data_IF_272348861221
#
_entry.id   IF_272348861221
#
_cell.length_a   1.000
_cell.length_b   1.000
_cell.length_c   1.000
_cell.angle_alpha   90.00
_cell.angle_beta   90.00
_cell.angle_gamma   90.00
#
_symmetry.space_group_name_H-M   'P 1'
#
loop_
_entity.id
_entity.type
_entity.pdbx_description
1 polymer ?
#
# COMPACT_ATOMS: atom_id res chain seq x y z
N UNK A 1 3.10 15.35 16.72
CA UNK A 1 2.35 16.39 16.97
C UNK A 1 2.05 16.63 18.07
N UNK A 2 1.61 17.61 18.63
CA UNK A 2 1.34 18.00 20.10
C UNK A 2 -0.35 17.33 19.91
N UNK A 3 -0.76 16.93 20.54
CA UNK A 3 -1.85 16.42 20.81
C UNK A 3 -3.20 17.71 20.93
N UNK A 4 -3.88 18.09 19.65
CA UNK A 4 -4.78 18.74 19.90
C UNK A 4 -5.71 18.69 20.97
N UNK A 5 -5.69 20.04 22.07
CA UNK A 5 -6.52 20.56 23.24
C UNK A 5 -7.60 20.86 22.48
N UNK A 6 -8.78 20.35 22.61
CA UNK A 6 -9.84 20.93 21.59
C UNK A 6 -11.12 22.27 23.21
N UNK A 7 -10.71 23.12 22.34
CA UNK A 7 -11.60 24.40 23.42
C UNK A 7 -12.91 24.46 22.86
N UNK A 8 -13.63 23.66 24.34
CA UNK A 8 -15.15 23.71 24.03
C UNK A 8 -15.76 24.93 23.89
N UNK A 9 -15.38 25.93 23.86
CA UNK A 9 -15.51 27.34 24.07
C UNK A 9 -15.17 28.20 22.46
N UNK A 10 -14.73 27.07 21.05
CA UNK A 10 -14.03 27.37 20.28
C UNK A 10 -14.94 27.71 19.33
N UNK A 11 -15.02 28.62 18.38
CA UNK A 11 -15.95 29.31 17.29
C UNK A 11 -16.60 27.59 16.76
N UNK A 12 -15.90 26.81 16.33
CA UNK A 12 -16.37 25.15 15.86
C UNK A 12 -17.57 25.13 16.62
N UNK A 13 -17.38 24.59 18.26
CA UNK A 13 -18.33 24.32 18.68
C UNK A 13 -19.62 25.50 19.14
N UNK A 14 -19.01 26.72 18.92
CA UNK A 14 -20.36 27.54 18.93
C UNK A 14 -21.18 27.53 17.72
N UNK A 15 -20.61 27.47 16.63
CA UNK A 15 -21.29 26.98 15.39
C UNK A 15 -22.13 25.66 15.30
N UNK A 16 -21.62 24.92 15.77
CA UNK A 16 -22.41 23.22 15.96
C UNK A 16 -23.31 23.29 16.98
N UNK A 17 -23.37 24.29 18.33
CA UNK A 17 -24.57 24.60 18.90
C UNK A 17 -25.85 24.83 18.15
N UNK A 18 -25.06 26.80 17.72
CA UNK A 18 -26.11 27.15 16.93
C UNK A 18 -27.30 26.30 16.09
N UNK A 19 -26.18 25.82 15.11
CA UNK A 19 -26.74 24.93 14.09
C UNK A 19 -27.76 23.73 14.66
N UNK A 20 -27.60 23.32 15.77
CA UNK A 20 -28.68 22.56 16.25
C UNK A 20 -29.76 23.05 16.91
N UNK A 21 -29.46 24.32 17.70
CA UNK A 21 -30.60 25.21 18.22
C UNK A 21 -31.58 25.63 17.31
N UNK A 22 -30.98 26.01 15.99
CA UNK A 22 -31.70 26.74 14.79
C UNK A 22 -32.78 25.52 14.12
N UNK A 23 -32.52 24.20 14.19
CA UNK A 23 -32.71 22.77 13.53
C UNK A 23 -33.98 22.72 14.64
N UNK A 24 -33.59 22.85 15.84
CA UNK A 24 -34.73 22.39 16.87
C UNK A 24 -35.59 23.43 17.07
N UNK A 25 -35.50 24.88 16.82
CA UNK A 25 -36.30 25.98 16.73
C UNK A 25 -37.16 25.90 15.70
N UNK A 26 -36.94 25.38 14.58
CA UNK A 26 -37.85 24.99 13.78
C UNK A 26 -38.34 23.92 13.47
N UNK A 27 -38.30 22.64 14.32
CA UNK A 27 -39.46 21.56 14.45
C UNK A 27 -38.58 20.33 13.85
N UNK A 28 -37.45 20.72 13.17
CA UNK A 28 -36.54 19.73 12.17
C UNK A 28 -35.17 18.98 13.70
N UNK A 29 -35.86 17.46 13.31
CA UNK A 29 -34.94 16.60 14.45
C UNK A 29 -34.26 15.50 13.67
N UNK A 30 -34.39 15.36 11.92
CA UNK A 30 -34.47 14.34 11.53
C UNK A 30 -33.04 14.11 11.66
N UNK A 31 -32.49 12.65 11.56
CA UNK A 31 -31.17 12.20 11.34
C UNK A 31 -30.25 12.79 10.55
N UNK A 32 -30.64 12.89 9.39
CA UNK A 32 -29.66 13.39 8.32
C UNK A 32 -29.25 15.29 8.59
N UNK A 33 -30.26 15.84 9.30
CA UNK A 33 -30.27 17.24 9.74
C UNK A 33 -28.78 17.36 10.54
N UNK A 34 -28.98 16.66 11.70
CA UNK A 34 -28.12 16.56 12.85
C UNK A 34 -27.15 15.97 12.92
N UNK A 35 -27.27 14.66 11.81
CA UNK A 35 -25.54 14.17 11.00
C UNK A 35 -24.71 15.30 10.41
N UNK A 36 -25.87 16.07 9.56
CA UNK A 36 -24.87 16.90 8.89
C UNK A 36 -24.05 17.83 9.71
N UNK A 37 -24.60 18.58 10.66
CA UNK A 37 -23.96 19.23 11.64
C UNK A 37 -22.95 19.12 12.69
N UNK A 38 -23.03 17.39 12.82
CA UNK A 38 -21.81 16.82 13.81
C UNK A 38 -20.72 16.45 12.36
N UNK A 39 -21.12 16.30 11.44
CA UNK A 39 -20.08 15.71 10.59
C UNK A 39 -19.11 16.87 10.11
N UNK A 40 -20.00 18.38 10.04
CA UNK A 40 -18.82 19.73 9.97
C UNK A 40 -18.40 19.97 11.06
N UNK A 41 -18.62 19.72 12.48
CA UNK A 41 -17.89 19.90 12.58
C UNK A 41 -16.30 18.74 13.61
N UNK A 42 -16.98 17.40 12.89
CA UNK A 42 -15.56 16.56 12.68
C UNK A 42 -14.50 16.82 11.29
N UNK A 43 -15.43 17.65 10.24
CA UNK A 43 -14.52 17.78 9.36
C UNK A 43 -13.89 18.94 9.56
N UNK A 44 -14.04 20.07 10.04
CA UNK A 44 -13.23 20.88 10.65
C UNK A 44 -12.18 20.72 11.62
N UNK A 45 -12.61 19.92 12.78
CA UNK A 45 -11.17 19.64 13.26
C UNK A 45 -10.16 18.43 12.74
N UNK A 46 -10.29 18.12 11.40
CA UNK A 46 -9.65 16.88 10.93
C UNK A 46 -8.96 17.34 9.73
N UNK A 47 -9.61 19.08 9.30
CA UNK A 47 -8.39 19.79 8.75
C UNK A 47 -7.59 20.31 9.54
N UNK A 48 -7.57 20.58 11.22
CA UNK A 48 -6.68 21.49 11.79
C UNK A 48 -5.81 20.10 12.52
N UNK A 49 -6.36 18.96 12.12
CA UNK A 49 -5.26 17.79 12.54
C UNK A 49 -4.23 17.49 11.13
N UNK A 50 -4.29 18.24 10.05
CA UNK A 50 -4.01 17.24 8.92
C UNK A 50 -4.62 15.74 8.68
N UNK A 51 -5.71 15.77 8.97
CA UNK A 51 -6.59 14.70 8.28
C UNK A 51 -7.94 15.17 7.40
N UNK A 52 -7.55 13.96 6.62
CA UNK A 52 -8.82 13.94 5.02
C UNK A 52 -9.92 13.62 5.90
N UNK A 53 -11.43 14.09 5.69
CA UNK A 53 -12.55 13.59 6.41
C UNK A 53 -13.15 13.07 4.78
N UNK A 54 -13.22 11.76 4.84
CA UNK A 54 -13.63 11.05 3.62
C UNK A 54 -15.27 10.32 3.90
N UNK A 55 -16.69 11.04 3.29
CA UNK A 55 -17.43 10.44 3.71
C UNK A 55 -17.79 9.14 3.22
N UNK A 56 -18.27 8.09 3.59
CA UNK A 56 -18.90 6.79 3.71
C UNK A 56 -18.07 5.89 2.70
N UNK A 57 -16.55 6.04 2.95
CA UNK A 57 -15.56 5.51 2.30
C UNK A 57 -15.93 4.02 2.51
N UNK A 58 -15.76 2.98 1.87
CA UNK A 58 -15.58 1.72 1.91
C UNK A 58 -14.72 1.08 2.88
N UNK A 59 -15.19 -0.29 3.49
CA UNK A 59 -14.14 -0.50 4.23
C UNK A 59 -13.72 -2.22 3.48
N UNK A 60 -12.17 -2.71 3.53
CA UNK A 60 -12.15 -3.98 3.14
C UNK A 60 -13.48 -4.64 2.61
N UNK A 61 -14.21 -5.15 4.11
CA UNK A 61 -15.67 -5.89 4.02
C UNK A 61 -16.75 -5.52 3.53
N UNK A 62 -16.69 -4.62 2.66
CA UNK A 62 -17.68 -3.31 1.53
C UNK A 62 -18.49 -2.66 2.52
N UNK A 63 -18.38 -2.47 4.48
CA UNK A 63 -18.92 -1.70 4.67
C UNK A 63 -18.91 -0.29 4.89
N UNK A 64 -19.27 0.88 4.71
CA UNK A 64 -19.09 2.07 4.73
C UNK A 64 -19.74 2.83 6.11
N UNK A 65 -18.39 2.89 7.26
CA UNK A 65 -18.67 3.74 8.09
C UNK A 65 -19.33 5.41 7.46
N UNK A 66 -20.14 5.94 7.96
CA UNK A 66 -20.21 7.86 7.78
C UNK A 66 -19.42 8.05 7.47
N UNK A 67 -18.27 8.36 7.58
CA UNK A 67 -16.89 8.52 7.36
C UNK A 67 -15.92 8.04 7.99
N UNK A 68 -14.35 7.78 7.09
CA UNK A 68 -13.44 7.68 7.59
C UNK A 68 -12.42 8.86 7.06
N UNK A 69 -11.27 9.09 8.66
CA UNK A 69 -10.55 10.25 8.29
C UNK A 69 -9.15 9.55 8.16
N UNK A 70 -8.29 10.18 7.05
CA UNK A 70 -6.86 9.52 6.20
C UNK A 70 -6.28 10.41 6.88
N UNK A 71 -4.78 10.51 6.55
CA UNK A 71 -3.75 11.33 6.64
C UNK A 71 -3.48 12.12 5.04
N UNK A 72 -3.48 13.37 5.55
CA UNK A 72 -3.24 14.36 3.91
C UNK A 72 -1.88 13.78 3.10
N UNK A 73 -0.86 13.03 3.59
CA UNK A 73 0.55 13.17 3.22
C UNK A 73 0.72 11.82 2.87
N UNK A 74 0.20 10.87 3.86
CA UNK A 74 -0.13 9.19 3.55
C UNK A 74 -1.38 8.67 3.70
N UNK A 75 -2.17 7.57 2.93
CA UNK A 75 -3.20 7.11 3.17
C UNK A 75 -3.53 6.66 4.52
N UNK A 76 -2.82 7.26 5.67
CA UNK A 76 -2.82 6.30 7.09
C UNK A 76 -4.13 6.57 7.60
N UNK A 77 -5.02 5.21 7.76
CA UNK A 77 -6.46 5.80 8.18
C UNK A 77 -6.29 5.79 10.13
N UNK A 78 -6.76 7.06 10.17
CA UNK A 78 -6.62 7.57 11.61
C UNK A 78 -7.91 6.94 12.68
N UNK A 79 -9.18 7.05 11.39
CA UNK A 79 -10.62 6.56 12.18
C UNK A 79 -11.27 6.97 11.38
N UNK A 80 -12.66 6.23 12.25
CA UNK A 80 -14.10 6.19 11.38
C UNK A 80 -15.09 7.02 12.48
N UNK A 81 -15.92 7.46 11.73
CA UNK A 81 -17.30 7.77 12.39
C UNK A 81 -18.89 6.96 11.85
N UNK A 82 -19.11 6.56 12.79
CA UNK A 82 -21.00 5.91 12.04
C UNK A 82 -22.20 6.82 13.08
N UNK A 83 -22.43 7.48 12.34
CA UNK A 83 -24.27 7.78 12.88
C UNK A 83 -25.29 6.86 13.36
N UNK A 84 -26.01 7.44 14.14
CA UNK A 84 -27.56 6.63 13.99
C UNK A 84 -28.61 7.44 14.17
N UNK A 85 -29.61 7.08 14.08
CA UNK A 85 -31.28 8.01 14.25
C UNK A 85 -31.18 8.05 15.48
N UNK A 86 -31.54 9.62 16.10
CA UNK A 86 -31.79 9.82 17.49
C UNK A 86 -32.70 9.17 18.65
N UNK A 87 -33.54 8.04 17.95
CA UNK A 87 -34.28 7.19 18.67
C UNK A 87 -33.99 5.79 18.37
N UNK A 88 -32.91 5.98 17.90
CA UNK A 88 -31.90 4.48 17.94
C UNK A 88 -31.12 4.31 19.55
N UNK A 89 -31.50 3.00 19.86
CA UNK A 89 -30.59 2.63 21.46
C UNK A 89 -28.85 2.46 20.63
N UNK A 90 -27.97 3.58 20.88
CA UNK A 90 -26.53 3.59 20.46
C UNK A 90 -25.82 1.89 20.41
N UNK A 91 -26.36 1.31 21.58
CA UNK A 91 -25.53 0.23 22.25
C UNK A 91 -25.98 -0.84 21.62
N UNK A 92 -27.60 -1.26 21.42
CA UNK A 92 -27.65 -2.30 20.42
C UNK A 92 -27.19 -2.11 19.29
N UNK A 93 -27.56 -0.83 18.47
CA UNK A 93 -27.02 -0.37 17.09
C UNK A 93 -25.46 -1.10 16.81
N UNK A 94 -24.52 -0.51 17.94
CA UNK A 94 -23.16 -0.85 18.06
C UNK A 94 -22.86 -2.48 17.87
N UNK A 95 -23.58 -2.95 18.70
CA UNK A 95 -23.29 -4.61 18.92
C UNK A 95 -23.41 -5.32 17.45
N UNK A 96 -24.59 -5.39 16.77
CA UNK A 96 -24.40 -5.60 15.61
C UNK A 96 -23.59 -4.98 14.46
N UNK A 97 -22.59 -4.19 15.07
CA UNK A 97 -21.64 -3.50 13.73
C UNK A 97 -19.76 -3.75 14.82
N UNK A 98 -20.25 -4.19 15.64
CA UNK A 98 -18.82 -4.39 16.51
C UNK A 98 -17.81 -5.53 15.86
N UNK A 99 -18.74 -6.52 15.13
CA UNK A 99 -18.12 -7.65 14.00
C UNK A 99 -17.60 -6.93 13.06
N UNK A 100 -17.90 -6.27 12.11
CA UNK A 100 -17.77 -5.21 10.75
C UNK A 100 -17.03 -3.92 10.41
N UNK A 101 -16.75 -2.90 11.48
CA UNK A 101 -16.32 -2.10 11.59
C UNK A 101 -15.27 -2.25 12.41
N UNK A 102 -13.53 -1.95 11.59
CA UNK A 102 -12.61 -1.34 12.28
C UNK A 102 -12.73 -0.65 13.95
N UNK A 103 -12.42 -1.23 15.07
CA UNK A 103 -12.41 -0.18 16.58
C UNK A 103 -11.03 0.06 16.57
N UNK A 104 -9.98 0.38 15.99
CA UNK A 104 -9.04 0.83 16.04
C UNK A 104 -8.88 2.53 16.71
N UNK A 105 -10.25 3.21 16.09
CA UNK A 105 -10.53 4.35 17.22
C UNK A 105 -11.70 5.08 16.17
N UNK A 106 -13.20 4.73 16.56
CA UNK A 106 -14.17 4.81 16.14
C UNK A 106 -15.13 5.46 16.93
N UNK A 107 -15.72 6.81 16.41
CA UNK A 107 -16.90 7.61 17.15
C UNK A 107 -18.37 6.58 16.43
N UNK A 108 -18.78 6.33 17.28
CA UNK A 108 -20.49 6.40 17.28
C UNK A 108 -21.32 6.79 17.70
N UNK A 109 -22.29 7.75 17.26
CA UNK A 109 -23.18 8.99 18.02
C UNK A 109 -25.09 8.29 17.06
N UNK A 110 -25.66 9.41 18.35
CA UNK A 110 -27.05 9.15 17.75
C UNK A 110 -28.29 10.61 18.05
N UNK A 111 -27.07 11.63 17.70
CA UNK A 111 -27.61 13.00 17.73
C UNK A 111 -27.64 13.38 19.12
N UNK A 112 -28.24 12.75 20.31
CA UNK A 112 -28.01 12.83 21.70
C UNK A 112 -26.61 12.42 23.06
N UNK A 113 -25.87 11.06 22.12
CA UNK A 113 -24.87 10.73 23.03
C UNK A 113 -23.79 10.13 21.90
N UNK A 114 -22.71 10.36 22.28
CA UNK A 114 -21.40 9.99 21.22
C UNK A 114 -20.55 8.93 22.40
N UNK A 115 -20.29 8.00 21.97
CA UNK A 115 -19.39 6.84 22.32
C UNK A 115 -18.13 6.31 21.42
N UNK A 116 -16.57 7.04 22.20
CA UNK A 116 -15.67 6.61 21.42
C UNK A 116 -14.94 4.99 21.34
N UNK A 117 -14.20 4.31 20.88
CA UNK A 117 -14.08 3.34 21.24
C UNK A 117 -12.32 3.24 20.17
N UNK A 118 -11.02 2.86 21.23
CA UNK A 118 -10.00 2.77 20.64
C UNK A 118 -9.25 1.61 20.92
N UNK A 119 -9.20 0.84 20.32
CA UNK A 119 -8.37 -0.65 20.44
C UNK A 119 -9.23 -1.55 20.86
N UNK A 120 -10.44 -1.67 20.20
CA UNK A 120 -11.38 -2.56 20.48
C UNK A 120 -11.92 -2.12 21.42
N UNK A 121 -12.08 -0.93 22.37
CA UNK A 121 -12.24 -1.23 23.54
C UNK A 121 -13.11 -0.05 23.77
N UNK A 122 -14.19 0.52 24.67
CA UNK A 122 -14.57 1.78 24.97
C UNK A 122 -14.45 2.58 25.79
N UNK A 123 -13.60 3.55 24.89
CA UNK A 123 -12.93 5.24 26.18
C UNK A 123 -13.78 5.74 26.96
N UNK A 124 -14.88 6.24 26.36
CA UNK A 124 -15.68 7.29 26.72
C UNK A 124 -17.16 6.97 26.37
N UNK A 125 -17.96 7.51 26.78
CA UNK A 125 -19.66 7.73 26.80
C UNK A 125 -19.96 9.15 27.17
N UNK A 126 -20.35 10.41 26.04
CA UNK A 126 -21.03 11.71 26.05
C UNK A 126 -22.12 12.01 26.23
N UNK A 127 -23.32 12.77 26.56
CA UNK A 127 -23.98 13.37 25.92
C UNK A 127 -23.71 14.43 25.59
N UNK A 128 -24.35 14.75 23.80
CA UNK A 128 -23.85 15.76 23.13
C UNK A 128 -24.04 16.95 23.22
N UNK A 129 -24.73 17.37 24.37
CA UNK A 129 -25.02 18.68 24.99
C UNK A 129 -24.16 18.97 26.05
N UNK A 130 -23.38 18.52 26.75
CA UNK A 130 -22.41 18.66 27.36
C UNK A 130 -20.79 18.65 26.57
N UNK A 131 -20.74 20.50 26.31
CA UNK A 131 -19.47 20.88 25.51
C UNK A 131 -18.48 20.25 25.83
N UNK A 132 -17.77 20.38 27.00
CA UNK A 132 -16.83 19.53 28.38
C UNK A 132 -16.23 18.40 27.26
N UNK A 133 -17.26 17.09 27.87
CA UNK A 133 -17.04 15.79 27.47
C UNK A 133 -17.18 15.88 26.43
N UNK A 134 -17.16 16.15 25.56
CA UNK A 134 -17.92 16.40 23.75
C UNK A 134 -16.28 16.80 23.22
N UNK A 135 -16.01 17.85 23.73
CA UNK A 135 -14.47 18.05 23.21
C UNK A 135 -13.37 17.27 23.92
N UNK A 136 -13.51 16.45 25.07
CA UNK A 136 -12.75 15.89 25.57
C UNK A 136 -12.49 14.68 25.05
N UNK A 137 -14.04 13.87 24.18
CA UNK A 137 -14.08 13.02 23.61
C UNK A 137 -13.34 13.20 21.95
N UNK A 138 -12.95 14.61 21.15
CA UNK A 138 -12.47 14.85 20.33
C UNK A 138 -11.27 15.04 20.28
N UNK A 139 -10.88 15.29 21.29
CA UNK A 139 -9.54 15.12 21.44
C UNK A 139 -8.99 14.08 21.64
N UNK A 140 -9.28 13.02 22.25
CA UNK A 140 -9.03 11.66 22.25
C UNK A 140 -8.79 11.02 20.82
N UNK A 141 -10.12 11.61 20.30
CA UNK A 141 -9.91 10.86 19.03
C UNK A 141 -9.44 11.29 17.87
N UNK A 142 -8.67 13.11 17.91
CA UNK A 142 -8.20 13.43 17.05
C UNK A 142 -6.47 13.58 17.75
N UNK A 143 -6.21 12.91 18.90
CA UNK A 143 -5.01 12.57 19.18
C UNK A 143 -4.60 11.30 19.23
N UNK A 144 -5.34 10.14 18.53
CA UNK A 144 -5.09 8.75 18.72
C UNK A 144 -4.16 8.86 17.49
N UNK A 145 -3.19 8.00 17.31
CA UNK A 145 -2.38 7.81 16.17
C UNK A 145 -2.43 6.25 15.99
N UNK A 146 -2.84 5.26 14.92
CA UNK A 146 -2.96 3.77 15.85
C UNK A 146 -1.22 3.27 15.58
N UNK A 147 -0.81 2.02 16.21
CA UNK A 147 0.26 1.91 16.53
C UNK A 147 0.98 1.50 15.17
N UNK A 148 0.35 1.46 13.94
CA UNK A 148 0.88 0.99 12.49
C UNK A 148 1.66 2.18 12.26
N UNK A 149 0.62 3.56 12.28
CA UNK A 149 0.70 4.73 11.46
C UNK A 149 2.21 5.25 12.49
N UNK A 150 1.74 5.35 13.87
CA UNK A 150 3.05 5.77 14.49
C UNK A 150 4.54 5.43 14.19
N UNK A 151 4.42 3.39 14.26
CA UNK A 151 5.48 2.46 13.42
C UNK A 151 6.02 3.25 12.38
N UNK A 152 5.07 3.32 11.60
CA UNK A 152 5.40 4.07 10.02
C UNK A 152 6.15 5.71 10.01
N UNK A 153 5.46 6.46 10.87
CA UNK A 153 5.95 7.98 10.62
C UNK A 153 7.61 7.46 11.87
N UNK A 154 7.41 7.13 12.76
CA UNK A 154 9.10 7.11 13.58
C UNK A 154 10.05 6.57 12.54
N UNK A 155 9.54 5.13 11.43
CA UNK A 155 10.71 4.53 10.27
C UNK A 155 10.87 5.62 9.62
N UNK A 156 9.88 6.12 9.17
CA UNK A 156 10.25 7.72 8.00
C UNK A 156 10.73 8.81 8.60
N UNK A 157 10.74 9.47 9.62
CA UNK A 157 11.84 9.94 10.11
C UNK A 157 13.19 9.71 10.61
N UNK A 158 13.29 8.19 10.55
CA UNK A 158 15.28 7.86 10.71
C UNK A 158 15.43 7.59 9.56
N UNK A 159 14.72 7.61 8.53
CA UNK A 159 15.34 7.75 7.25
C UNK A 159 15.59 9.21 6.98
N UNK A 160 14.79 10.62 7.47
CA UNK A 160 15.05 11.50 7.16
C UNK A 160 16.32 12.24 7.87
N UNK A 161 16.64 11.93 8.83
CA UNK A 161 17.76 12.40 10.12
C UNK A 161 18.72 11.73 10.34
N UNK A 162 19.60 11.12 9.58
CA UNK A 162 20.78 10.15 9.52
C UNK A 162 21.31 10.99 9.66
N UNK A 163 23.00 10.26 10.45
CA UNK A 163 24.30 10.86 11.03
C UNK A 163 25.39 11.22 9.53
N UNK A 164 25.74 12.57 10.04
CA UNK A 164 26.66 13.01 8.84
C UNK A 164 28.10 12.37 8.32
N UNK A 165 28.18 10.86 8.65
CA UNK A 165 29.29 10.24 8.34
C UNK A 165 29.74 10.18 6.79
N UNK A 166 28.82 10.15 5.98
CA UNK A 166 28.69 9.85 4.47
C UNK A 166 28.60 11.49 3.72
N UNK A 167 29.46 12.11 3.72
CA UNK A 167 28.80 13.53 3.31
C UNK A 167 29.46 13.36 1.90
N UNK A 168 28.79 13.86 1.14
CA UNK A 168 29.17 13.98 -0.65
C UNK A 168 29.40 15.72 -0.52
N UNK A 169 30.51 15.86 -1.41
CA UNK A 169 30.46 17.43 -1.33
C UNK A 169 29.63 18.30 -1.91
N UNK A 170 28.80 17.90 -2.78
CA UNK A 170 27.46 18.61 -3.73
C UNK A 170 26.29 17.92 -2.82
N UNK A 171 25.99 17.34 -1.54
CA UNK A 171 24.87 16.79 -1.04
C UNK A 171 24.56 17.51 0.17
N UNK A 172 23.50 18.15 -0.10
CA UNK A 172 22.92 18.56 1.14
C UNK A 172 21.38 18.10 1.89
N UNK A 173 21.73 16.49 1.25
CA UNK A 173 20.50 15.71 1.66
C UNK A 173 20.91 15.12 3.47
N UNK A 174 19.94 15.04 4.51
CA UNK A 174 20.11 14.96 5.74
C UNK A 174 19.63 13.00 5.23
N UNK A 175 18.93 12.56 4.42
CA UNK A 175 18.58 11.14 4.29
C UNK A 175 19.50 9.96 4.26
N UNK A 176 19.93 9.28 5.31
CA UNK A 176 20.89 8.18 4.70
C UNK A 176 20.66 7.06 3.46
N UNK A 177 19.40 6.88 3.86
CA UNK A 177 19.24 5.86 2.88
C UNK A 177 19.35 6.17 0.92
N UNK A 178 18.87 7.73 0.91
CA UNK A 178 19.48 8.47 -0.61
C UNK A 178 21.09 8.37 -0.34
N UNK A 179 21.83 9.06 0.30
CA UNK A 179 23.42 8.62 0.39
C UNK A 179 24.39 7.44 0.43
N UNK A 180 23.09 6.05 1.08
CA UNK A 180 23.67 4.43 0.62
C UNK A 180 23.46 4.58 -0.24
N UNK A 181 22.06 4.70 -1.08
CA UNK A 181 21.95 4.22 -2.48
C UNK A 181 22.66 5.00 -3.51
N UNK A 182 22.81 6.17 -3.36
CA UNK A 182 24.06 6.79 -3.79
C UNK A 182 25.48 6.42 -3.91
N UNK A 183 25.52 5.94 -2.50
CA UNK A 183 27.34 5.16 -2.64
C UNK A 183 27.28 3.92 -3.51
N UNK A 184 26.24 3.28 -3.10
CA UNK A 184 25.84 1.94 -3.86
C UNK A 184 25.73 2.02 -5.40
N UNK A 185 25.07 3.36 -6.12
CA UNK A 185 25.83 3.53 -7.50
C UNK A 185 26.37 3.83 -7.83
N UNK A 186 27.27 4.21 -7.26
CA UNK A 186 29.03 5.12 -7.39
C UNK A 186 29.95 3.49 -7.41
N UNK A 187 29.55 2.56 -6.64
CA UNK A 187 30.57 1.55 -6.74
C UNK A 187 30.24 0.20 -7.60
N UNK A 188 28.71 0.18 -7.92
CA UNK A 188 28.49 -0.82 -9.04
C UNK A 188 29.26 0.42 -10.41
N UNK A 189 29.49 1.56 -10.60
CA UNK A 189 29.61 2.39 -11.41
C UNK A 189 31.46 1.99 -11.60
N UNK A 190 32.14 2.15 -10.92
CA UNK A 190 33.60 2.11 -10.90
C UNK A 190 33.79 0.45 -10.71
N UNK A 191 33.19 -0.61 -10.33
CA UNK A 191 33.13 -1.71 -10.82
C UNK A 191 33.24 -2.27 -11.82
N UNK A 192 31.88 -1.76 -12.44
CA UNK A 192 31.80 -1.39 -14.13
C UNK A 192 33.09 -1.49 -14.87
N UNK A 193 33.52 -0.24 -14.75
CA UNK A 193 34.96 0.15 -15.43
C UNK A 193 35.95 -1.21 -14.74
N UNK A 194 36.52 -1.42 -13.92
CA UNK A 194 37.15 -1.65 -13.17
C UNK A 194 37.28 -3.25 -13.52
N UNK A 195 36.27 -4.16 -13.32
CA UNK A 195 35.79 -5.40 -13.28
C UNK A 195 35.16 -5.99 -14.55
N UNK A 196 35.99 -6.85 -16.06
CA UNK A 196 35.62 -6.87 -16.79
C UNK A 196 34.36 -8.43 -16.77
N UNK A 197 34.58 -9.05 -15.85
CA UNK A 197 33.77 -10.19 -15.26
C UNK A 197 31.92 -9.75 -15.15
N UNK A 198 32.07 -8.70 -14.15
CA UNK A 198 31.39 -7.87 -13.90
C UNK A 198 30.50 -7.24 -15.06
N UNK A 199 31.23 -6.56 -16.20
CA UNK A 199 31.12 -5.67 -16.86
C UNK A 199 30.16 -6.51 -18.08
N UNK A 200 30.62 -7.80 -18.69
CA UNK A 200 30.08 -8.54 -18.60
C UNK A 200 28.70 -8.90 -18.72
N UNK A 201 28.85 -8.95 -17.17
CA UNK A 201 27.61 -9.67 -16.54
C UNK A 201 26.07 -9.03 -16.73
N UNK A 202 26.66 -7.95 -16.05
CA UNK A 202 25.88 -6.83 -16.64
C UNK A 202 25.54 -5.92 -17.88
N UNK A 203 26.46 -5.85 -19.17
CA UNK A 203 26.03 -5.98 -20.31
C UNK A 203 25.29 -6.62 -20.87
N UNK A 204 24.94 -8.22 -20.30
CA UNK A 204 24.26 -8.96 -20.72
C UNK A 204 23.23 -9.11 -20.16
N UNK A 205 22.94 -8.56 -18.70
CA UNK A 205 21.47 -8.64 -17.99
C UNK A 205 20.69 -6.83 -18.40
N UNK A 206 21.80 -6.01 -19.16
CA UNK A 206 21.02 -5.06 -19.58
C UNK A 206 20.37 -5.16 -21.18
N UNK A 207 21.58 -5.72 -22.11
CA UNK A 207 20.87 -6.39 -23.23
C UNK A 207 19.68 -7.09 -23.30
N UNK A 208 19.06 -7.84 -22.14
CA UNK A 208 18.59 -8.65 -22.00
C UNK A 208 16.91 -7.70 -21.08
N UNK A 209 17.20 -6.85 -20.55
CA UNK A 209 16.35 -5.81 -20.23
C UNK A 209 15.94 -5.01 -21.31
N UNK A 210 16.79 -4.36 -21.63
CA UNK A 210 16.63 -4.16 -23.80
C UNK A 210 15.46 -4.19 -24.77
N UNK A 211 15.45 -6.09 -24.91
CA UNK A 211 14.90 -6.69 -25.05
C UNK A 211 13.01 -6.96 -24.52
N UNK A 212 13.30 -6.90 -23.11
CA UNK A 212 12.04 -7.62 -22.66
C UNK A 212 11.54 -6.29 -22.09
N UNK A 213 11.83 -5.02 -21.38
CA UNK A 213 11.40 -3.96 -21.02
C UNK A 213 11.14 -3.24 -21.50
N UNK A 214 12.17 -2.10 -22.20
CA UNK A 214 11.73 -1.32 -23.09
C UNK A 214 13.42 -1.32 -23.90
N UNK A 215 13.48 -1.09 -25.42
CA UNK A 215 14.71 -0.75 -25.94
C UNK A 215 15.02 0.16 -25.84
N UNK A 216 14.74 0.95 -24.67
CA UNK A 216 15.57 2.63 -24.56
C UNK A 216 16.07 2.46 -23.05
N UNK A 217 16.03 1.51 -22.31
CA UNK A 217 16.72 1.54 -21.25
C UNK A 217 18.55 1.60 -21.07
N UNK A 218 18.54 2.29 -20.63
CA UNK A 218 19.79 3.09 -19.98
C UNK A 218 20.64 2.56 -19.02
N UNK A 219 21.95 2.48 -19.19
CA UNK A 219 22.60 2.06 -18.13
C UNK A 219 22.35 2.21 -16.43
N UNK A 220 22.08 3.49 -16.35
CA UNK A 220 21.57 3.86 -15.38
C UNK A 220 20.54 3.32 -14.64
N UNK A 221 19.58 2.94 -15.23
CA UNK A 221 18.20 2.02 -14.81
C UNK A 221 18.66 0.79 -14.35
N UNK A 222 19.40 0.37 -15.00
CA UNK A 222 19.95 -0.87 -14.79
C UNK A 222 21.07 -1.32 -13.40
N UNK A 223 21.60 0.02 -13.25
CA UNK A 223 22.09 0.12 -12.10
C UNK A 223 21.53 0.82 -11.04
N UNK A 224 20.88 1.40 -11.18
CA UNK A 224 18.88 1.25 -9.87
C UNK A 224 18.73 0.32 -9.98
N UNK A 225 18.51 -0.65 -10.77
CA UNK A 225 17.80 -1.85 -10.50
C UNK A 225 18.53 -2.48 -9.73
N UNK A 226 20.05 -3.04 -10.04
CA UNK A 226 21.03 -3.14 -8.87
C UNK A 226 20.86 -2.79 -7.83
N UNK A 227 21.12 -1.79 -7.33
CA UNK A 227 20.85 -0.77 -5.75
C UNK A 227 20.02 -1.49 -5.37
N UNK A 228 18.01 -1.16 -6.03
CA UNK A 228 17.39 -1.48 -5.20
C UNK A 228 17.14 -2.60 -4.66
N UNK A 229 17.58 -3.53 -5.81
CA UNK A 229 17.58 -5.47 -5.08
C UNK A 229 18.80 -5.27 -3.87
N UNK A 230 19.80 -5.05 -4.02
CA UNK A 230 21.06 -5.17 -2.99
C UNK A 230 20.37 -4.50 -1.71
N UNK A 231 19.26 -2.98 -1.62
CA UNK A 231 19.08 -2.54 -0.74
C UNK A 231 17.44 -3.26 0.20
N UNK A 232 17.27 -3.81 -0.90
CA UNK A 232 15.64 -4.85 -0.86
C UNK A 232 15.56 -5.71 0.16
N UNK A 233 16.68 -6.69 -0.21
CA UNK A 233 16.93 -8.32 -0.07
C UNK A 233 16.82 -8.12 1.52
N UNK A 234 17.54 -7.79 2.43
CA UNK A 234 17.19 -7.80 4.10
C UNK A 234 15.32 -8.00 4.22
N UNK A 235 15.12 -6.84 3.84
CA UNK A 235 13.36 -6.39 4.12
C UNK A 235 12.50 -7.24 3.47
N UNK A 236 12.65 -8.15 1.87
CA UNK A 236 11.85 -9.52 1.55
C UNK A 236 12.11 -10.19 2.58
N UNK A 237 13.63 -10.63 3.39
CA UNK A 237 13.81 -11.71 4.22
C UNK A 237 13.00 -11.68 5.49
N UNK A 238 12.77 -10.65 6.13
CA UNK A 238 12.75 -10.10 7.55
C UNK A 238 10.94 -10.28 7.18
N UNK A 239 10.28 -9.91 5.98
CA UNK A 239 8.61 -9.82 6.12
C UNK A 239 8.35 -11.37 6.05
N UNK A 240 9.02 -12.39 4.90
CA UNK A 240 8.36 -13.33 4.66
C UNK A 240 9.50 -14.48 5.19
N UNK A 241 9.78 -15.07 6.19
CA UNK A 241 11.02 -15.27 6.79
C UNK A 241 10.87 -17.16 6.66
N UNK A 242 9.55 -17.54 6.09
CA UNK A 242 9.68 -19.03 6.09
C UNK A 242 10.19 -19.01 4.27
N UNK A 243 10.72 -18.03 3.53
CA UNK A 243 10.71 -17.80 2.06
C UNK A 243 12.20 -17.67 1.77
N UNK A 244 12.56 -18.33 0.61
CA UNK A 244 13.77 -17.52 -0.03
C UNK A 244 13.41 -17.33 -1.14
N UNK A 245 12.82 -15.56 -1.19
CA UNK A 245 12.41 -15.30 -2.65
C UNK A 245 12.91 -14.47 -3.49
N UNK A 246 15.06 -14.90 -3.01
CA UNK A 246 15.93 -14.67 -3.79
C UNK A 246 16.07 -15.70 -4.89
N UNK A 247 16.05 -16.67 -4.36
CA UNK A 247 15.94 -18.09 -5.04
C UNK A 247 14.38 -18.74 -5.74
N UNK A 248 13.63 -18.56 -5.35
CA UNK A 248 12.27 -18.53 -5.85
C UNK A 248 11.78 -17.51 -6.93
N UNK A 249 12.44 -16.20 -6.59
CA UNK A 249 11.67 -15.15 -7.85
C UNK A 249 12.84 -15.36 -9.21
N UNK A 250 12.64 -15.60 -10.14
CA UNK A 250 13.35 -15.95 -11.71
C UNK A 250 14.09 -14.35 -11.90
N UNK A 251 13.12 -13.36 -11.58
CA UNK A 251 14.45 -12.27 -11.72
C UNK A 251 15.17 -11.49 -10.79
N UNK A 252 14.65 -12.21 -9.72
CA UNK A 252 15.84 -11.85 -8.48
C UNK A 252 16.65 -12.72 -8.76
N UNK A 253 16.91 -14.12 -8.63
CA UNK A 253 17.85 -15.05 -9.90
C UNK A 253 18.66 -14.53 -10.72
N UNK A 254 18.20 -13.80 -11.53
CA UNK A 254 18.74 -12.95 -12.71
C UNK A 254 19.44 -11.65 -12.06
N UNK A 255 19.27 -10.95 -11.35
CA UNK A 255 20.09 -10.25 -10.78
C UNK A 255 21.26 -10.53 -9.67
N UNK A 256 20.30 -11.65 -9.32
CA UNK A 256 21.91 -12.25 -8.32
C UNK A 256 22.94 -12.55 -8.99
N UNK A 257 22.75 -13.21 -10.65
CA UNK A 257 23.92 -13.63 -10.93
C UNK A 257 24.72 -12.41 -11.63
N UNK A 258 24.17 -11.54 -11.61
CA UNK A 258 25.21 -10.24 -11.77
C UNK A 258 25.83 -10.00 -10.72
N UNK A 259 25.08 -9.74 -9.61
CA UNK A 259 25.56 -9.40 -8.19
C UNK A 259 27.09 -10.21 -7.58
N UNK A 260 26.59 -12.04 -7.90
CA UNK A 260 28.17 -12.56 -7.83
C UNK A 260 29.30 -11.99 -8.17
N UNK A 261 28.86 -11.45 -9.75
CA UNK A 261 30.28 -10.95 -10.11
C UNK A 261 30.65 -9.55 -9.33
N UNK A 262 30.06 -8.61 -8.75
CA UNK A 262 30.31 -7.53 -7.94
C UNK A 262 31.33 -7.73 -7.05
N UNK A 263 32.37 -7.01 -7.14
CA UNK A 263 33.72 -7.03 -6.27
C UNK A 263 33.64 -6.01 -5.01
N UNK A 264 32.46 -5.63 -5.49
CA UNK A 264 32.14 -4.08 -4.09
C UNK A 264 31.27 -5.13 -3.03
N UNK A 265 30.58 -5.78 -3.56
CA UNK A 265 29.21 -6.79 -2.62
C UNK A 265 29.58 -6.92 -1.69
N UNK A 266 31.01 -7.37 -1.07
CA UNK A 266 31.23 -7.79 0.70
C UNK A 266 31.14 -6.07 1.02
N UNK A 267 31.86 -4.88 0.43
CA UNK A 267 31.76 -3.51 0.73
C UNK A 267 30.32 -3.46 1.52
N UNK A 268 29.56 -3.68 0.30
CA UNK A 268 27.82 -3.37 0.44
C UNK A 268 27.75 -3.82 1.49
N UNK A 269 27.84 -4.95 1.64
CA UNK A 269 26.87 -6.28 2.65
C UNK A 269 27.48 -5.64 4.04
N UNK A 270 28.86 -5.54 4.64
CA UNK A 270 29.08 -5.43 5.72
C UNK A 270 29.18 -3.90 6.15
N UNK A 271 29.54 -2.74 5.16
CA UNK A 271 29.37 -1.58 5.56
C UNK A 271 28.80 -0.35 5.35
N UNK A 272 27.62 -0.73 4.13
CA UNK A 272 27.21 -0.17 3.83
C UNK A 272 25.48 -0.33 4.24
N UNK A 273 25.24 -1.61 4.10
CA UNK A 273 24.17 -2.05 4.75
C UNK A 273 23.79 -2.38 5.89
N UNK A 274 25.27 -2.53 6.66
CA UNK A 274 25.53 -2.05 8.30
C UNK A 274 24.70 -1.12 8.70
N UNK A 275 25.24 -0.21 8.20
CA UNK A 275 24.81 1.54 8.38
C UNK A 275 23.09 1.38 8.53
N UNK A 276 22.42 0.51 7.56
CA UNK A 276 21.23 0.76 8.17
C UNK A 276 20.74 -0.43 9.03
N UNK A 277 21.34 -0.79 9.51
CA UNK A 277 20.91 -2.16 10.54
C UNK A 277 19.82 -1.72 11.11
N UNK A 278 19.86 -0.72 11.98
CA UNK A 278 19.09 -0.14 12.80
C UNK A 278 17.49 0.48 12.34
N UNK A 279 17.45 0.80 10.88
CA UNK A 279 16.57 1.07 9.94
C UNK A 279 15.61 -0.82 9.94
N UNK A 280 16.74 -1.31 9.01
CA UNK A 280 16.17 -2.87 8.99
C UNK A 280 15.52 -3.32 10.83
N UNK A 281 16.27 -3.23 11.29
CA UNK A 281 15.70 -3.93 12.58
C UNK A 281 14.46 -3.10 13.34
N UNK A 282 14.08 -2.07 12.80
CA UNK A 282 12.78 -1.30 13.22
C UNK A 282 11.80 -1.38 12.30
N UNK A 283 12.27 -1.86 10.91
CA UNK A 283 11.30 -1.96 9.77
C UNK A 283 10.85 -3.25 10.21
N UNK A 284 11.66 -4.80 10.81
CA UNK A 284 11.33 -5.55 11.24
C UNK A 284 10.55 -5.48 12.32
N UNK A 285 11.13 -5.29 13.56
CA UNK A 285 9.64 -4.56 14.84
C UNK A 285 8.38 -4.18 14.29
N UNK A 286 8.33 -3.45 13.51
CA UNK A 286 7.07 -3.28 12.99
C UNK A 286 6.11 -4.12 12.64
N UNK A 287 6.72 -5.08 11.31
CA UNK A 287 6.11 -6.31 10.65
C UNK A 287 5.92 -7.31 11.86
N UNK A 288 6.42 -7.40 13.02
CA UNK A 288 6.59 -8.40 13.77
C UNK A 288 5.44 -7.89 14.41
N UNK A 289 4.77 -6.80 14.53
CA UNK A 289 3.55 -6.37 15.75
C UNK A 289 2.51 -6.05 14.46
N UNK A 290 2.27 -6.37 13.73
CA UNK A 290 1.43 -5.72 12.50
C UNK A 290 0.67 -7.68 12.58
N UNK A 291 -0.65 -7.54 12.75
CA UNK A 291 -1.40 -9.01 12.84
C UNK A 291 -2.01 -9.43 11.72
N UNK A 292 -2.15 -8.62 10.66
CA UNK A 292 -2.94 -9.19 9.53
C UNK A 292 -1.98 -8.72 8.65
N UNK A 293 -1.86 -9.48 7.30
CA UNK A 293 -0.98 -9.37 6.53
C UNK A 293 -1.04 -8.03 5.70
N UNK A 294 -2.38 -7.65 5.54
CA UNK A 294 -2.46 -6.17 4.58
C UNK A 294 -1.91 -4.54 5.61
N UNK A 295 -1.95 -5.20 6.82
CA UNK A 295 -1.28 -3.92 7.30
C UNK A 295 0.20 -4.53 7.06
N UNK A 296 0.43 -5.25 7.09
CA UNK A 296 2.19 -5.38 6.47
C UNK A 296 1.74 -4.84 4.98
N UNK A 297 0.96 -5.55 4.23
CA UNK A 297 1.60 -5.26 2.97
C UNK A 297 1.49 -3.13 2.62
N UNK A 298 0.71 -2.51 3.38
CA UNK A 298 0.12 -1.36 3.44
C UNK A 298 1.22 -0.92 3.69
N UNK A 299 1.93 -1.42 4.90
CA UNK A 299 3.19 -0.45 5.26
C UNK A 299 4.49 -0.73 4.56
N UNK A 300 4.55 -2.12 3.82
CA UNK A 300 5.76 -2.24 2.78
C UNK A 300 5.83 -1.24 1.70
N UNK A 301 4.86 -1.68 1.16
CA UNK A 301 4.36 -0.92 0.15
C UNK A 301 4.72 0.84 0.14
N UNK A 302 4.49 1.14 0.98
CA UNK A 302 4.69 2.93 1.86
C UNK A 302 6.53 2.69 1.90
N UNK A 303 7.19 1.81 2.42
CA UNK A 303 8.44 1.82 2.69
C UNK A 303 9.25 2.04 1.63
N UNK A 304 8.72 0.83 0.76
CA UNK A 304 9.35 0.93 -0.53
C UNK A 304 9.04 1.91 -1.39
N UNK A 305 7.84 2.62 -1.67
CA UNK A 305 7.80 3.67 -2.41
C UNK A 305 8.62 5.14 -1.82
N UNK A 306 9.04 5.05 -0.93
CA UNK A 306 9.75 5.90 0.00
C UNK A 306 11.27 5.72 -0.16
N UNK A 307 11.18 4.46 -0.21
CA UNK A 307 12.34 4.02 -1.11
C UNK A 307 12.81 4.36 -2.38
N UNK A 308 11.74 4.00 -3.05
CA UNK A 308 12.49 4.60 -4.41
C UNK A 308 11.74 5.81 -4.83
N UNK A 309 11.22 6.67 -4.45
CA UNK A 309 11.38 8.06 -4.46
C UNK A 309 12.63 8.55 -4.00
N UNK A 310 13.30 7.97 -3.25
CA UNK A 310 14.72 8.37 -2.59
C UNK A 310 15.89 7.70 -3.85
N UNK A 311 15.79 7.18 -4.48
CA UNK A 311 16.59 5.88 -5.42
C UNK A 311 16.73 6.81 -6.72
N UNK A 312 15.32 6.28 -7.11
CA UNK A 312 15.12 7.15 -8.17
C UNK A 312 13.98 8.35 -8.36
N UNK A 313 14.51 9.23 -7.97
CA UNK A 313 13.17 10.50 -7.97
C UNK A 313 12.44 11.13 -9.36
N UNK A 314 13.52 11.01 -10.85
CA UNK A 314 12.92 11.07 -12.22
C UNK A 314 12.23 9.84 -12.44
N UNK A 315 12.63 8.53 -12.24
CA UNK A 315 11.44 7.36 -12.43
C UNK A 315 10.52 7.71 -11.81
N UNK A 316 10.64 7.57 -10.66
CA UNK A 316 9.10 7.89 -10.01
C UNK A 316 8.36 9.46 -10.25
N UNK A 317 8.38 10.07 -11.04
CA UNK A 317 7.88 11.05 -11.44
C UNK A 317 6.97 11.09 -12.78
N UNK A 318 7.87 10.29 -13.43
CA UNK A 318 7.20 9.70 -14.82
C UNK A 318 6.57 8.08 -15.24
N UNK A 319 6.92 7.51 -14.18
CA UNK A 319 6.14 6.26 -14.10
C UNK A 319 4.83 5.94 -13.22
N UNK A 320 4.52 7.71 -12.69
CA UNK A 320 3.05 7.65 -11.76
C UNK A 320 3.13 6.68 -10.79
N UNK A 321 3.68 6.11 -9.56
CA UNK A 321 3.97 5.33 -8.63
C UNK A 321 2.71 5.75 -7.66
N UNK A 322 1.52 5.77 -8.14
CA UNK A 322 0.43 5.90 -7.18
C UNK A 322 -0.05 4.43 -6.33
N UNK A 323 -0.27 4.52 -5.31
CA UNK A 323 -1.33 3.90 -4.96
C UNK A 323 -2.29 3.64 -4.95
N UNK A 324 -3.09 2.66 -5.33
CA UNK A 324 -4.60 2.97 -5.66
C UNK A 324 -5.12 2.25 -4.25
N UNK A 325 -6.20 3.14 -3.57
CA UNK A 325 -6.55 2.93 -2.22
C UNK A 325 -7.42 1.85 -2.38
N UNK A 326 -7.24 0.78 -1.54
CA UNK A 326 -8.23 -0.27 -1.42
C UNK A 326 -9.75 -0.30 -1.62
N UNK A 327 -10.25 0.87 -1.03
CA UNK A 327 -12.03 1.09 -1.76
C UNK A 327 -12.31 1.44 -2.96
N UNK A 328 -11.33 1.57 -3.88
CA UNK A 328 -11.15 1.97 -5.11
C UNK A 328 -11.16 1.03 -5.34
N UNK A 329 -10.04 0.20 -5.32
CA UNK A 329 -10.07 -1.28 -6.14
C UNK A 329 -11.34 -2.05 -5.81
N UNK A 330 -11.65 -2.31 -4.53
CA UNK A 330 -12.89 -3.06 -4.55
C UNK A 330 -14.21 -2.52 -4.66
N UNK A 331 -14.65 -1.38 -5.16
CA UNK A 331 -15.73 -1.09 -6.40
C UNK A 331 -15.35 -1.08 -7.31
N UNK A 332 -14.13 -1.13 -7.97
CA UNK A 332 -13.69 -1.60 -9.46
C UNK A 332 -14.47 -2.84 -9.73
N UNK A 333 -13.63 -4.12 -8.98
CA UNK A 333 -13.87 -4.85 -8.49
C UNK A 333 -15.40 -5.49 -8.82
N UNK A 334 -16.12 -5.16 -7.58
CA UNK A 334 -17.70 -5.17 -7.57
C UNK A 334 -18.50 -4.99 -8.78
N UNK A 335 -17.59 -3.41 -9.66
CA UNK A 335 -18.42 -3.20 -10.57
C UNK A 335 -18.30 -4.11 -11.78
N UNK A 336 -16.34 -4.17 -11.92
CA UNK A 336 -16.68 -5.59 -13.09
C UNK A 336 -17.57 -6.76 -12.55
N UNK A 337 -17.79 -7.30 -11.78
CA UNK A 337 -18.65 -8.64 -11.64
C UNK A 337 -19.92 -8.33 -11.15
N UNK A 338 -20.67 -6.97 -11.01
CA UNK A 338 -22.07 -6.36 -11.56
C UNK A 338 -22.40 -6.50 -13.15
N UNK A 339 -21.31 -6.23 -13.76
CA UNK A 339 -21.68 -5.82 -15.36
C UNK A 339 -21.50 -7.28 -15.69
N UNK A 340 -20.32 -8.14 -15.18
CA UNK A 340 -20.35 -9.40 -15.75
C UNK A 340 -21.73 -10.23 -15.76
N UNK A 341 -22.09 -10.31 -14.28
CA UNK A 341 -23.55 -10.86 -14.25
C UNK A 341 -25.12 -10.21 -14.79
N UNK A 342 -24.66 -9.41 -15.11
CA UNK A 342 -25.88 -8.58 -15.34
C UNK A 342 -25.74 -8.19 -17.14
N UNK A 343 -24.95 -8.31 -17.70
CA UNK A 343 -24.77 -8.21 -19.49
C UNK A 343 -24.20 -9.14 -20.01
N UNK A 344 -23.54 -10.20 -19.21
CA UNK A 344 -22.82 -11.25 -19.63
C UNK A 344 -23.46 -12.64 -19.03
N UNK A 345 -23.98 -12.84 -17.98
CA UNK A 345 -24.30 -13.81 -17.54
C UNK A 345 -23.48 -14.99 -16.89
N UNK A 346 -22.30 -13.64 -16.54
CA UNK A 346 -21.28 -15.02 -16.13
C UNK A 346 -20.56 -13.92 -14.77
N UNK A 347 -19.75 -14.03 -14.37
CA UNK A 347 -18.73 -13.94 -13.36
C UNK A 347 -17.31 -13.61 -12.44
N UNK A 348 -16.35 -13.03 -12.68
CA UNK A 348 -15.19 -13.09 -12.19
C UNK A 348 -14.48 -14.57 -11.73
N UNK A 349 -15.39 -15.45 -11.52
CA UNK A 349 -14.89 -16.61 -10.55
C UNK A 349 -15.16 -17.72 -11.52
N UNK A 350 -16.05 -17.64 -13.11
CA UNK A 350 -16.21 -18.40 -13.98
C UNK A 350 -15.01 -19.06 -15.07
N UNK A 351 -15.15 -20.10 -14.95
CA UNK A 351 -14.45 -20.99 -15.85
C UNK A 351 -14.28 -19.87 -17.61
N UNK A 352 -12.74 -19.90 -17.93
CA UNK A 352 -12.69 -19.05 -18.88
C UNK A 352 -12.65 -17.73 -19.11
N UNK A 353 -13.04 -16.86 -17.84
CA UNK A 353 -13.22 -15.76 -17.50
C UNK A 353 -11.41 -15.18 -17.41
N UNK A 354 -11.27 -14.48 -17.96
CA UNK A 354 -9.31 -14.51 -17.98
C UNK A 354 -9.20 -12.96 -17.44
N UNK A 355 -8.27 -12.74 -16.87
CA UNK A 355 -8.18 -11.12 -16.03
C UNK A 355 -7.02 -11.12 -16.23
N UNK A 356 -6.57 -9.64 -16.67
CA UNK A 356 -5.42 -9.49 -16.83
C UNK A 356 -5.21 -7.42 -16.25
N UNK A 357 -4.69 -7.34 -15.29
CA UNK A 357 -3.57 -6.20 -14.42
C UNK A 357 -2.67 -6.04 -15.48
N UNK A 358 -3.16 -4.90 -16.46
CA UNK A 358 -1.54 -4.39 -16.86
C UNK A 358 -0.43 -4.06 -16.27
N UNK A 359 -0.98 -3.20 -15.25
CA UNK A 359 0.17 -2.31 -14.66
C UNK A 359 -0.23 -2.68 -13.09
N UNK A 360 0.18 -3.79 -12.71
CA UNK A 360 -0.48 -4.41 -11.10
C UNK A 360 0.50 -3.68 -10.00
N UNK A 361 1.28 -2.48 -10.30
CA UNK A 361 1.69 -2.00 -9.15
C UNK A 361 2.81 -3.17 -7.93
N UNK A 362 2.21 -2.86 -6.60
CA UNK A 362 2.09 -3.44 -5.63
C UNK A 362 1.13 -4.75 -5.23
N UNK A 363 0.50 -4.46 -6.52
CA UNK A 363 -0.27 -6.02 -6.25
C UNK A 363 -1.77 -5.71 -5.62
N UNK A 364 -1.67 -4.68 -5.50
CA UNK A 364 -3.16 -4.89 -4.96
C UNK A 364 -4.64 -4.97 -5.30
N UNK A 365 -4.73 -5.01 -6.71
CA UNK A 365 -6.18 -5.33 -7.66
C UNK A 365 -6.08 -6.58 -7.39
N UNK A 366 -4.50 -7.43 -7.65
CA UNK A 366 -4.86 -9.64 -7.55
C UNK A 366 -5.26 -9.77 -6.40
N UNK A 367 -4.79 -8.90 -5.62
CA UNK A 367 -4.85 -9.93 -4.01
C UNK A 367 -6.14 -8.91 -3.70
N UNK A 368 -6.53 -8.35 -3.74
CA UNK A 368 -8.27 -8.29 -3.37
C UNK A 368 -9.20 -9.16 -4.57
N UNK A 369 -9.01 -9.50 -5.77
CA UNK A 369 -9.48 -10.56 -6.59
C UNK A 369 -9.36 -12.15 -6.04
N UNK A 370 -8.16 -12.22 -5.53
CA UNK A 370 -8.09 -13.21 -5.15
C UNK A 370 -9.03 -13.92 -3.84
N UNK A 371 -9.10 -12.72 -2.94
CA UNK A 371 -9.99 -12.70 -1.62
C UNK A 371 -11.34 -12.47 -2.04
N UNK A 372 -11.30 -12.00 -3.27
CA UNK A 372 -13.57 -12.27 -3.42
C UNK A 372 -13.95 -13.26 -4.19
N UNK A 373 -12.74 -14.26 -4.55
CA UNK A 373 -12.89 -15.16 -5.65
C UNK A 373 -13.44 -16.83 -4.04
N UNK A 374 -14.32 -17.37 -4.83
CA UNK A 374 -14.66 -18.58 -3.89
C UNK A 374 -13.68 -19.88 -3.91
N UNK A 375 -12.89 -19.96 -2.56
CA UNK A 375 -11.88 -21.10 -2.81
C UNK A 375 -11.87 -21.73 -3.27
N UNK A 376 -12.78 -22.36 -3.90
CA UNK A 376 -12.75 -24.27 -4.86
C UNK A 376 -12.67 -23.45 -6.03
N UNK A 377 -12.81 -22.35 -6.43
CA UNK A 377 -12.15 -21.84 -7.78
C UNK A 377 -11.15 -21.17 -8.15
N UNK A 378 -10.28 -20.80 -6.88
CA UNK A 378 -9.16 -20.04 -6.19
C UNK A 378 -8.02 -20.97 -7.34
N UNK A 379 -7.54 -22.13 -7.22
CA UNK A 379 -6.33 -22.58 -7.65
C UNK A 379 -6.64 -22.87 -9.18
N UNK A 380 -7.56 -22.62 -9.71
CA UNK A 380 -7.46 -22.81 -11.61
C UNK A 380 -7.56 -21.44 -11.95
N UNK A 381 -7.95 -20.50 -10.96
CA UNK A 381 -8.11 -18.84 -11.48
C UNK A 381 -6.36 -18.28 -11.29
N UNK A 382 -5.98 -18.98 -10.03
CA UNK A 382 -4.53 -18.61 -9.83
C UNK A 382 -3.60 -19.14 -10.85
N UNK A 383 -3.88 -20.65 -10.61
CA UNK A 383 -2.58 -20.74 -11.96
C UNK A 383 -2.83 -20.64 -13.52
N UNK A 384 -4.05 -20.18 -14.21
CA UNK A 384 -4.10 -20.54 -15.16
C UNK A 384 -4.70 -18.82 -16.01
N UNK A 385 -5.51 -18.20 -14.97
CA UNK A 385 -7.03 -17.07 -15.36
C UNK A 385 -6.67 -15.81 -14.79
N UNK A 386 -5.53 -16.12 -14.21
CA UNK A 386 -5.02 -14.47 -14.01
C UNK A 386 -3.78 -13.80 -14.22
N UNK A 387 -3.79 -12.92 -15.02
CA UNK A 387 -2.56 -12.23 -15.49
C UNK A 387 -2.43 -11.18 -14.76
N UNK A 388 -1.06 -10.55 -14.86
CA UNK A 388 -0.43 -9.03 -14.41
C UNK A 388 0.64 -8.60 -14.96
N UNK A 389 1.25 -7.17 -14.90
CA UNK A 389 2.43 -7.18 -15.72
C UNK A 389 2.78 -5.53 -14.42
N UNK A 390 4.19 -5.58 -14.37
CA UNK A 390 4.76 -5.00 -13.82
C UNK A 390 6.16 -4.66 -14.94
N UNK A 391 6.48 -3.17 -14.75
CA UNK A 391 8.03 -2.62 -15.59
C UNK A 391 8.81 -2.50 -14.43
N UNK A 392 8.81 -2.20 -13.16
CA UNK A 392 9.66 -1.55 -12.35
C UNK A 392 9.47 -2.99 -11.23
N UNK A 393 11.10 -2.56 -10.90
CA UNK A 393 11.38 -4.17 -10.29
C UNK A 393 10.94 -4.15 -8.75
N UNK A 394 11.06 -2.92 -7.62
CA UNK A 394 10.31 -3.10 -7.07
C UNK A 394 8.77 -3.59 -6.74
N UNK A 395 7.92 -2.89 -7.35
CA UNK A 395 6.47 -2.90 -7.59
C UNK A 395 6.23 -4.52 -7.69
N UNK A 396 6.67 -4.94 -8.62
CA UNK A 396 6.92 -6.19 -9.40
C UNK A 396 7.31 -7.03 -8.02
N UNK A 397 8.47 -6.86 -7.09
CA UNK A 397 8.80 -8.27 -5.97
C UNK A 397 7.60 -7.89 -4.93
N UNK A 398 7.28 -6.27 -4.58
CA UNK A 398 6.10 -6.81 -3.66
C UNK A 398 4.85 -7.71 -4.33
N UNK A 399 4.61 -7.56 -5.25
CA UNK A 399 2.97 -7.89 -5.79
C UNK A 399 3.42 -9.00 -5.99
N UNK A 400 4.39 -9.74 -6.49
CA UNK A 400 4.44 -11.00 -6.64
C UNK A 400 4.45 -11.97 -4.75
N UNK A 401 5.44 -11.20 -3.99
CA UNK A 401 5.54 -11.80 -2.53
C UNK A 401 3.62 -11.76 -1.99
N UNK A 402 3.41 -10.41 -2.69
CA UNK A 402 1.81 -10.02 -1.31
C UNK A 402 0.61 -11.13 -2.39
N UNK A 403 0.65 -11.21 -3.75
CA UNK A 403 0.39 -12.26 -4.48
C UNK A 403 -0.24 -13.85 -4.15
N UNK A 404 1.34 -14.19 -3.33
CA UNK A 404 1.48 -15.38 -2.99
C UNK A 404 1.33 -15.88 -1.94
N UNK A 405 1.24 -14.59 -0.84
CA UNK A 405 1.18 -14.93 0.14
C UNK A 405 -0.43 -15.11 0.43
N UNK A 406 -1.05 -14.06 -0.29
CA UNK A 406 -2.64 -13.83 0.12
C UNK A 406 -3.05 -15.51 -0.23
N UNK A 407 -2.30 -16.26 -1.83
CA UNK A 407 -3.14 -17.23 -2.05
C UNK A 407 -2.57 -18.37 -0.76
N UNK A 408 -1.28 -18.22 -0.03
CA UNK A 408 -1.38 -19.02 1.16
C UNK A 408 -2.54 -18.69 2.25
N UNK A 409 -2.38 -17.74 2.33
CA UNK A 409 -3.59 -17.32 3.13
C UNK A 409 -4.71 -18.00 3.10
N UNK A 410 -5.15 -17.91 1.90
CA UNK A 410 -6.89 -18.37 1.47
C UNK A 410 -6.61 -20.22 1.41
N UNK A 411 -5.45 -20.53 0.71
CA UNK A 411 -5.37 -22.16 0.53
C UNK A 411 -4.85 -23.00 1.52
N UNK A 412 -4.02 -22.40 2.30
CA UNK A 412 -3.42 -22.87 3.65
C UNK A 412 -1.61 -24.11 2.84
N UNK A 413 -1.59 -23.37 1.46
CA UNK A 413 -0.39 -24.05 0.89
C UNK A 413 0.13 -23.29 0.03
N UNK A 414 0.93 -22.98 -0.41
CA UNK A 414 2.00 -22.66 -0.94
C UNK A 414 2.01 -22.88 -2.92
N UNK A 415 1.78 -21.95 -3.35
CA UNK A 415 2.21 -22.41 -4.66
C UNK A 415 2.88 -21.05 -5.52
N UNK A 416 3.52 -21.02 -6.52
CA UNK A 416 4.47 -19.70 -6.67
C UNK A 416 3.43 -19.36 -7.34
N UNK A 417 3.24 -17.87 -7.53
CA UNK A 417 2.35 -17.35 -8.67
C UNK A 417 2.77 -17.15 -10.23
N UNK A 418 2.08 -17.83 -11.35
CA UNK A 418 3.03 -17.81 -12.29
C UNK A 418 2.62 -17.32 -13.44
N UNK A 419 1.55 -16.09 -13.23
CA UNK A 419 0.43 -15.19 -13.65
C UNK A 419 1.10 -14.02 -13.76
N UNK A 420 2.09 -13.69 -12.88
CA UNK A 420 2.98 -12.21 -12.84
C UNK A 420 4.10 -11.99 -14.55
N UNK A 421 4.12 -11.06 -15.12
CA UNK A 421 5.34 -10.83 -15.81
C UNK A 421 5.65 -9.68 -15.57
N UNK A 422 7.21 -9.83 -15.63
CA UNK A 422 7.96 -8.34 -15.65
C UNK A 422 8.59 -7.91 -16.83
N UNK A 423 7.86 -7.03 -17.46
CA UNK A 423 7.51 -6.35 -18.42
C UNK A 423 6.44 -5.41 -18.65
N UNK A 424 7.07 -5.11 -19.96
CA UNK A 424 6.08 -3.40 -20.27
C UNK A 424 4.82 -3.88 -21.06
N UNK A 425 3.78 -4.22 -20.71
CA UNK A 425 2.71 -4.27 -21.73
C UNK A 425 2.44 -3.79 -23.30
N UNK A 426 2.75 -2.58 -23.05
CA UNK A 426 2.54 -1.95 -24.68
C UNK A 426 3.56 -2.61 -25.26
N UNK A 427 4.98 -3.16 -24.58
CA UNK A 427 5.78 -3.63 -25.89
C UNK A 427 5.40 -5.50 -26.29
N UNK A 428 4.36 -5.39 -25.66
CA UNK A 428 3.51 -6.93 -25.81
C UNK A 428 2.87 -6.74 -26.91
N UNK A 429 2.52 -5.94 -27.41
CA UNK A 429 1.32 -5.59 -28.54
C UNK A 429 2.23 -5.91 -29.92
N UNK A 430 3.59 -5.72 -29.88
CA UNK A 430 4.45 -5.16 -31.00
C UNK A 430 5.24 -6.42 -31.57
N UNK A 431 4.47 -7.74 -31.16
CA UNK A 431 5.49 -8.73 -31.82
C UNK A 431 6.90 -8.90 -32.06
N UNK A 432 7.22 -8.44 -30.99
CA UNK A 432 8.88 -8.74 -30.91
C UNK A 432 9.43 -10.02 -30.60
N UNK A 433 10.25 -10.67 -31.33
CA UNK A 433 11.00 -11.71 -30.85
C UNK A 433 11.42 -11.45 -29.14
N UNK A 434 10.98 -11.91 -28.24
CA UNK A 434 11.54 -11.46 -27.04
C UNK A 434 12.46 -12.58 -26.50
N UNK A 435 13.49 -12.38 -26.45
CA UNK A 435 14.61 -12.95 -25.64
C UNK A 435 14.43 -12.62 -24.00
N UNK A 436 13.91 -13.40 -23.30
CA UNK A 436 13.44 -12.39 -21.89
C UNK A 436 14.47 -12.48 -21.04
N UNK A 437 14.32 -12.12 -19.23
CA UNK A 437 15.12 -12.42 -19.11
C UNK A 437 15.41 -13.21 -18.35
N UNK A 438 14.46 -14.05 -17.84
CA UNK A 438 14.47 -15.42 -17.63
C UNK A 438 13.80 -16.76 -18.34
N UNK A 439 14.18 -17.80 -19.02
CA UNK A 439 13.13 -18.88 -19.53
C UNK A 439 11.94 -18.80 -19.02
N UNK A 440 11.73 -18.40 -17.77
CA UNK A 440 10.42 -18.62 -16.78
C UNK A 440 9.73 -17.92 -17.21
N UNK A 441 10.53 -16.37 -17.35
CA UNK A 441 9.30 -15.19 -17.22
C UNK A 441 8.65 -15.03 -19.30
N UNK A 442 9.87 -15.99 -20.17
CA UNK A 442 9.34 -15.71 -21.11
C UNK A 442 8.32 -16.93 -21.43
N UNK A 443 8.26 -17.84 -20.45
CA UNK A 443 7.02 -18.71 -20.33
C UNK A 443 5.36 -18.38 -20.10
N UNK A 444 5.84 -17.37 -19.02
CA UNK A 444 4.25 -16.38 -18.54
C UNK A 444 4.31 -15.89 -19.25
N UNK A 445 4.77 -14.74 -20.26
CA UNK A 445 4.35 -13.80 -21.31
C UNK A 445 3.67 -14.75 -22.36
N UNK A 446 4.63 -16.21 -22.81
CA UNK A 446 4.40 -16.19 -24.01
C UNK A 446 2.52 -16.92 -23.58
N UNK A 447 2.23 -17.55 -22.28
CA UNK A 447 0.84 -17.72 -21.66
C UNK A 447 0.33 -17.07 -21.67
N UNK A 448 0.43 -15.63 -21.53
CA UNK A 448 -0.39 -14.68 -21.20
C UNK A 448 -0.72 -14.23 -22.61
N UNK A 449 0.02 -13.84 -23.31
CA UNK A 449 -0.33 -13.87 -25.25
C UNK A 449 -1.01 -14.87 -25.67
N UNK A 450 -0.71 -15.99 -24.76
CA UNK A 450 -1.82 -17.35 -25.74
C UNK A 450 -3.46 -17.01 -25.07
N UNK A 451 -3.39 -16.40 -24.18
CA UNK A 451 -4.70 -16.54 -23.27
C UNK A 451 -5.53 -15.41 -23.33
N UNK A 452 -7.20 -16.28 -23.93
CA UNK A 452 -8.01 -15.08 -24.48
C UNK A 452 -8.96 -14.26 -22.90
N UNK A 453 -7.71 -13.15 -23.24
CA UNK A 453 -7.92 -11.94 -21.60
C UNK A 453 -9.71 -11.50 -22.06
N UNK A 454 -10.19 -11.66 -21.17
CA UNK A 454 -11.82 -11.27 -21.24
C UNK A 454 -12.42 -10.10 -20.29
N UNK A 455 -11.55 -10.12 -19.49
CA UNK A 455 -11.19 -8.63 -18.34
C UNK A 455 -10.37 -8.26 -18.49
N UNK A 456 -9.66 -6.85 -18.23
CA UNK A 456 -8.74 -5.48 -18.31
C UNK A 456 -9.24 -5.37 -17.06
N UNK A 457 -8.22 -5.16 -16.04
CA UNK A 457 -8.46 -4.34 -14.84
C UNK A 457 -7.65 -3.97 -13.71
N UNK A 458 -6.96 -2.39 -13.62
CA UNK A 458 -5.73 -1.51 -13.26
C UNK A 458 -6.29 -0.54 -13.32
N UNK A 459 -5.01 0.02 -12.37
CA UNK A 459 -4.81 1.65 -12.63
C UNK A 459 -3.52 1.74 -13.27
N UNK A 460 -3.44 1.95 -14.47
CA UNK A 460 -2.10 2.37 -15.19
C UNK A 460 -1.59 3.79 -15.12
N UNK A 461 -0.95 4.16 -15.25
CA UNK A 461 0.30 5.75 -15.19
C UNK A 461 -0.47 6.52 -15.93
N UNK A 462 -0.72 7.61 -15.84
CA UNK A 462 -1.30 9.02 -17.02
C UNK A 462 -0.11 10.17 -16.55
#
# INVERSE_FOLDING_TARGET
MPSPVINPHSPHFNTYYQTLNTLHARGIHGELQTRHAFANLLQTYAKETNWLFVPEHPLPNRKRPDATFLGTEFDLTYGYWESKGPEEDLESAIRDKLTFYPLTNIIFENSKIALLYQEGKPVCKVALQDRQKLADLLSSFFSYAPQENEAFLRTWQTLSQAPHDFAFPDDDSKNILFRIARKILLLIKDDYVENPAFQQAFDLFQTVCQKTLDPTIKKEEVESMLAQHLLTERISASVFPDRDFLHENSIACELEKVVENLKAYKEIQQNLLQTLAELYEKIEEVVAKLFDFEAKHRFLSRVYEGFFKQIAPDQADTHGIVYTPQPIVGFMLASVEHLLQKEFDTSLAAKEVVILDPCVGTGTFIMQLLRMLPRARLPAKYATEIFCNEVMLLPYYIAALSIEQVYYEEMGHYEPFEGICFTDTLDLVRDRKTEMLSQADAARVEREKAAKITVIIGNPPY
#
